data_IF_251272345138
#
_entry.id   IF_251272345138
#
_cell.length_a   1.000
_cell.length_b   1.000
_cell.length_c   1.000
_cell.angle_alpha   90.00
_cell.angle_beta   90.00
_cell.angle_gamma   90.00
#
_symmetry.space_group_name_H-M   'P 1'
#
loop_
_entity.id
_entity.type
_entity.pdbx_description
1 polymer ?
#
# COMPACT_ATOMS: atom_id res chain seq x y z
N UNK A 1 -4.26 10.07 5.66
CA UNK A 1 -3.24 10.53 5.20
C UNK A 1 -2.86 10.23 3.74
N UNK A 2 -2.95 11.02 2.84
CA UNK A 2 -2.70 10.39 1.53
C UNK A 2 -1.85 10.86 0.98
N UNK A 3 -1.22 9.91 -0.06
CA UNK A 3 0.45 9.65 -0.21
C UNK A 3 0.63 9.21 -1.67
N UNK A 4 1.09 10.25 -2.85
CA UNK A 4 1.30 9.78 -3.70
C UNK A 4 2.66 9.76 -4.17
N UNK A 5 3.31 8.60 -4.19
CA UNK A 5 4.72 8.32 -4.85
C UNK A 5 4.89 8.20 -6.71
N UNK A 6 6.07 9.14 -6.94
CA UNK A 6 6.21 8.58 -8.34
C UNK A 6 8.03 8.54 -8.41
N UNK A 7 8.12 7.58 -8.94
CA UNK A 7 9.73 7.23 -9.01
C UNK A 7 10.27 8.18 -10.12
N UNK A 8 9.63 8.89 -11.11
CA UNK A 8 10.50 9.98 -11.36
C UNK A 8 9.50 11.57 -11.73
N UNK A 9 9.96 12.05 -12.05
CA UNK A 9 9.24 13.78 -11.63
C UNK A 9 8.28 13.47 -12.78
N UNK A 10 6.86 13.67 -12.12
CA UNK A 10 6.04 13.87 -13.39
C UNK A 10 5.90 15.25 -13.94
N UNK A 11 5.36 15.56 -14.66
CA UNK A 11 4.84 16.92 -15.52
C UNK A 11 3.84 17.29 -15.02
N UNK A 12 3.10 16.29 -14.94
CA UNK A 12 1.26 16.32 -14.56
C UNK A 12 1.12 15.38 -13.66
N UNK A 13 0.39 15.90 -12.82
CA UNK A 13 -0.32 14.84 -11.65
C UNK A 13 -1.88 14.75 -12.09
N UNK A 14 -1.83 13.44 -12.16
CA UNK A 14 -2.82 13.12 -12.11
C UNK A 14 -3.97 13.30 -12.22
N UNK A 15 -5.27 13.88 -12.96
CA UNK A 15 -6.66 14.51 -12.30
C UNK A 15 -7.25 13.15 -11.42
N UNK A 16 -7.94 13.53 -10.77
CA UNK A 16 -8.23 12.32 -9.78
C UNK A 16 -10.18 12.17 -9.62
N UNK A 17 -10.68 11.38 -10.52
CA UNK A 17 -12.01 11.28 -10.88
C UNK A 17 -12.91 10.98 -8.98
N UNK A 18 -11.78 10.63 -8.23
CA UNK A 18 -12.77 10.08 -6.86
C UNK A 18 -12.50 11.01 -5.49
N UNK A 19 -11.54 12.67 -5.90
CA UNK A 19 -11.52 13.75 -5.02
C UNK A 19 -12.59 14.83 -5.30
N UNK A 20 -13.38 14.66 -4.73
CA UNK A 20 -14.45 16.15 -4.73
C UNK A 20 -13.32 17.20 -5.66
N UNK A 21 -13.41 18.03 -6.33
CA UNK A 21 -12.43 19.28 -6.83
C UNK A 21 -13.02 20.10 -6.17
N UNK A 22 -14.04 20.20 -5.38
CA UNK A 22 -14.61 21.34 -4.75
C UNK A 22 -13.76 21.61 -3.82
N UNK A 23 -13.45 20.07 -3.08
CA UNK A 23 -12.42 20.09 -1.82
C UNK A 23 -10.64 20.49 -1.93
N UNK A 24 -10.43 21.63 -1.44
CA UNK A 24 -9.27 22.41 -1.07
C UNK A 24 -8.25 20.94 -1.23
N UNK A 25 -7.45 20.11 -1.37
CA UNK A 25 -6.64 19.26 -1.00
C UNK A 25 -4.76 20.55 -0.09
N UNK A 26 -5.31 20.14 0.76
CA UNK A 26 -3.83 21.28 1.43
C UNK A 26 -2.74 20.41 1.07
N UNK A 27 -1.82 21.20 0.19
CA UNK A 27 -0.77 20.20 -0.39
C UNK A 27 0.27 20.47 1.04
N UNK A 28 0.95 19.54 0.91
CA UNK A 28 2.32 19.06 1.66
C UNK A 28 3.84 19.95 1.35
N UNK A 29 4.30 20.30 1.64
CA UNK A 29 5.72 21.10 1.46
C UNK A 29 6.63 19.68 1.66
N UNK A 30 7.20 19.33 0.30
CA UNK A 30 8.00 18.04 0.36
C UNK A 30 9.78 18.77 0.08
N UNK A 31 10.61 18.39 0.98
CA UNK A 31 11.99 19.07 0.73
C UNK A 31 12.87 17.53 0.50
N UNK A 32 13.75 17.93 0.34
CA UNK A 32 15.11 16.95 -0.34
C UNK A 32 15.94 17.41 0.57
N UNK A 33 16.81 16.32 1.26
CA UNK A 33 17.72 16.34 2.14
C UNK A 33 19.42 16.44 1.12
N UNK A 34 20.05 16.73 2.11
CA UNK A 34 21.59 16.02 2.13
C UNK A 34 22.05 14.48 1.23
N UNK A 35 21.20 13.63 1.60
CA UNK A 35 21.29 12.76 1.46
C UNK A 35 20.10 12.10 -0.32
N UNK A 36 19.01 12.94 -0.71
CA UNK A 36 18.77 13.11 -2.11
C UNK A 36 17.06 12.33 -1.45
N UNK A 37 16.52 12.26 -0.15
CA UNK A 37 16.00 11.45 0.50
C UNK A 37 14.63 12.78 0.58
N UNK A 38 13.42 12.37 -0.12
CA UNK A 38 12.31 13.32 0.08
C UNK A 38 11.91 12.84 1.18
N UNK A 39 11.16 14.32 2.40
CA UNK A 39 10.98 14.32 3.46
C UNK A 39 9.62 15.22 3.03
N UNK A 40 8.84 14.44 3.85
CA UNK A 40 7.13 15.66 4.20
C UNK A 40 6.96 15.64 5.74
N UNK A 41 6.14 16.72 6.35
CA UNK A 41 5.76 16.62 7.63
C UNK A 41 4.95 17.69 7.98
N UNK A 42 3.88 17.14 8.13
CA UNK A 42 2.05 17.79 8.80
C UNK A 42 2.23 17.14 10.04
N UNK A 43 2.55 18.33 10.78
CA UNK A 43 2.33 18.47 12.78
C UNK A 43 3.28 17.01 13.04
N UNK A 44 2.43 16.31 13.35
CA UNK A 44 3.14 14.58 14.06
C UNK A 44 3.04 13.46 12.67
N UNK A 45 2.61 13.90 11.91
CA UNK A 45 2.69 12.97 10.85
C UNK A 45 4.36 13.26 9.92
N UNK A 46 5.33 12.41 10.01
CA UNK A 46 6.43 12.40 8.82
C UNK A 46 6.36 11.05 7.72
N UNK A 47 6.53 11.81 6.87
CA UNK A 47 7.23 10.35 5.62
C UNK A 47 8.42 11.36 5.42
N UNK A 48 9.07 10.10 5.12
CA UNK A 48 10.57 9.89 4.68
C UNK A 48 10.62 9.29 2.84
N UNK A 49 11.11 9.26 1.95
CA UNK A 49 10.88 8.70 0.53
C UNK A 49 12.18 9.08 0.55
N UNK A 50 12.89 7.09 -0.58
CA UNK A 50 13.92 7.62 -0.78
C UNK A 50 13.67 6.97 -2.62
N UNK A 51 13.99 8.12 -3.22
CA UNK A 51 13.50 7.86 -5.03
C UNK A 51 14.42 6.46 -5.46
N UNK A 52 15.64 6.82 -5.11
CA UNK A 52 16.51 5.60 -5.67
C UNK A 52 16.17 4.70 -5.43
N UNK A 53 15.71 4.21 -4.16
CA UNK A 53 15.36 2.72 -3.90
C UNK A 53 13.95 2.08 -3.49
N UNK A 54 13.36 3.18 -3.72
CA UNK A 54 11.93 3.46 -3.76
C UNK A 54 11.54 3.06 -2.03
N UNK A 55 12.16 3.20 -1.47
CA UNK A 55 12.07 2.59 -0.11
C UNK A 55 10.90 4.11 0.13
N UNK A 56 10.29 3.51 1.63
CA UNK A 56 9.71 4.64 2.46
C UNK A 56 9.43 4.34 3.80
N UNK A 57 9.32 5.39 4.94
CA UNK A 57 9.04 5.62 6.29
C UNK A 57 7.84 6.37 6.43
N UNK A 58 6.78 6.05 7.11
CA UNK A 58 5.56 7.31 7.88
C UNK A 58 5.61 7.13 9.33
N UNK A 59 5.56 7.53 9.97
CA UNK A 59 5.62 8.00 11.15
C UNK A 59 4.34 8.42 11.81
N UNK A 60 3.36 7.84 12.24
CA UNK A 60 1.82 8.91 12.96
C UNK A 60 1.66 9.21 14.09
N UNK A 61 0.74 9.91 14.19
CA UNK A 61 0.81 10.73 15.54
C UNK A 61 0.67 9.90 16.91
N UNK A 62 0.13 8.63 16.84
CA UNK A 62 0.18 7.77 18.18
C UNK A 62 1.40 6.78 17.85
N UNK A 63 2.24 6.94 17.30
CA UNK A 63 3.92 6.21 17.26
C UNK A 63 3.29 4.99 16.06
N UNK A 64 2.18 5.04 15.47
CA UNK A 64 2.51 3.73 14.13
C UNK A 64 3.75 4.14 13.69
N UNK A 65 4.23 3.23 13.07
CA UNK A 65 5.38 3.20 12.22
C UNK A 65 5.40 2.03 11.35
N UNK A 66 5.58 2.52 9.62
CA UNK A 66 5.56 2.11 8.51
C UNK A 66 6.25 2.34 7.58
N UNK A 67 6.94 1.17 7.23
CA UNK A 67 7.75 1.00 6.21
C UNK A 67 8.10 0.15 5.10
N UNK A 68 8.12 0.46 4.43
CA UNK A 68 8.00 -0.27 2.86
C UNK A 68 8.71 0.27 1.63
N UNK A 69 8.49 -0.46 0.47
CA UNK A 69 8.85 0.19 -0.83
C UNK A 69 7.92 -0.16 -1.75
N UNK A 70 7.90 1.17 -2.68
CA UNK A 70 7.37 1.58 -4.12
C UNK A 70 7.98 1.18 -5.16
N UNK A 71 7.76 0.32 -5.77
CA UNK A 71 8.91 0.01 -6.93
C UNK A 71 7.47 -0.04 -8.31
N UNK A 72 8.07 1.03 -9.17
CA UNK A 72 7.26 1.21 -10.49
C UNK A 72 8.51 1.51 -11.10
N UNK A 73 8.00 0.92 -13.17
CA UNK A 73 8.36 1.66 -14.05
C UNK A 73 9.82 1.26 -14.28
N UNK A 74 10.64 1.34 -13.65
CA UNK A 74 12.29 0.71 -13.92
C UNK A 74 12.41 -0.68 -13.42
N UNK A 75 11.76 -1.29 -12.43
CA UNK A 75 11.93 -2.13 -11.44
C UNK A 75 10.48 -3.24 -12.21
N UNK A 76 11.00 -3.95 -12.88
CA UNK A 76 9.29 -4.66 -13.29
C UNK A 76 9.71 -6.32 -12.77
N UNK A 77 8.80 -6.54 -11.80
CA UNK A 77 7.50 -6.21 -11.75
C UNK A 77 7.53 -5.37 -10.69
N UNK A 78 6.74 -3.99 -11.09
CA UNK A 78 5.72 -3.12 -10.07
C UNK A 78 5.52 -3.04 -9.05
N UNK A 79 5.75 -2.88 -7.69
CA UNK A 79 5.26 -4.17 -6.65
C UNK A 79 4.95 -2.64 -5.15
N UNK A 80 4.05 -2.67 -4.50
CA UNK A 80 3.77 -2.50 -3.50
C UNK A 80 4.56 -3.25 -2.34
N UNK A 81 5.16 -3.16 -1.29
CA UNK A 81 5.60 -4.13 -0.25
C UNK A 81 5.32 -2.58 0.99
N UNK A 82 4.60 -3.54 2.02
CA UNK A 82 4.55 -2.91 3.56
C UNK A 82 5.05 -4.19 4.10
N UNK A 83 6.28 -3.86 5.24
CA UNK A 83 6.96 -4.94 6.02
C UNK A 83 5.87 -4.39 7.10
N UNK A 84 6.15 -6.05 7.58
CA UNK A 84 5.16 -6.16 8.96
C UNK A 84 6.38 -6.97 9.79
N UNK A 85 5.52 -6.62 11.11
CA UNK A 85 6.46 -6.77 12.49
C UNK A 85 6.10 -8.14 13.13
N UNK A 86 6.50 -8.87 13.81
CA UNK A 86 6.02 -9.98 14.79
C UNK A 86 4.29 -9.58 15.02
N UNK A 87 3.95 -10.70 14.63
CA UNK A 87 2.56 -10.83 15.90
C UNK A 87 1.50 -9.90 14.74
N UNK A 88 2.20 -9.27 13.65
CA UNK A 88 1.28 -8.21 13.46
C UNK A 88 0.07 -9.46 12.13
N UNK A 89 -1.18 -9.10 12.31
CA UNK A 89 -2.66 -9.45 12.05
C UNK A 89 -3.03 -8.57 10.95
N UNK A 90 -3.13 -9.06 9.49
CA UNK A 90 -3.49 -8.56 7.95
C UNK A 90 -5.21 -8.84 8.27
N UNK A 91 -5.95 -8.51 8.25
CA UNK A 91 -7.02 -8.13 7.51
C UNK A 91 -7.65 -7.48 6.16
N UNK A 92 -8.97 -7.21 5.53
CA UNK A 92 -9.51 -6.65 4.54
C UNK A 92 -9.23 -7.44 3.25
N UNK A 93 -8.87 -6.61 2.21
CA UNK A 93 -8.90 -7.30 0.91
C UNK A 93 -10.57 -7.55 0.52
N UNK A 94 -11.45 -7.22 1.16
CA UNK A 94 -12.44 -8.21 0.65
C UNK A 94 -13.10 -9.24 0.89
N UNK A 95 -13.87 -10.05 0.27
CA UNK A 95 -14.49 -11.05 0.73
C UNK A 95 -13.91 -11.80 0.17
N UNK A 96 -12.35 -12.25 0.42
CA UNK A 96 -11.23 -13.68 0.35
C UNK A 96 -11.88 -15.00 0.88
N UNK A 97 -11.92 -15.83 0.18
CA UNK A 97 -12.42 -17.16 1.16
C UNK A 97 -11.33 -17.27 2.37
N UNK A 98 -11.77 -18.22 3.32
CA UNK A 98 -10.53 -19.03 4.20
C UNK A 98 -10.69 -17.71 5.52
N UNK A 99 -9.41 -17.96 6.44
CA UNK A 99 -9.81 -17.18 7.81
C UNK A 99 -10.30 -15.46 7.89
N UNK A 100 -10.27 -15.05 9.10
CA UNK A 100 -10.51 -13.54 8.84
C UNK A 100 -9.42 -12.87 8.51
N UNK A 101 -8.10 -13.78 9.44
CA UNK A 101 -6.72 -12.79 9.24
C UNK A 101 -6.82 -13.37 8.32
N UNK A 102 -5.39 -12.43 7.44
CA UNK A 102 -5.04 -12.86 5.81
C UNK A 102 -3.61 -13.07 5.65
N UNK A 103 -3.25 -13.31 7.10
CA UNK A 103 -1.62 -13.98 6.99
C UNK A 103 -1.22 -15.34 6.62
N UNK A 104 -0.46 -15.23 6.06
CA UNK A 104 0.99 -16.01 4.97
C UNK A 104 -0.15 -16.73 3.78
N UNK A 105 -1.32 -15.92 3.85
CA UNK A 105 -1.90 -15.85 2.25
C UNK A 105 -1.31 -15.69 1.48
N UNK A 106 -1.67 -16.66 0.30
CA UNK A 106 -1.95 -15.53 -1.55
C UNK A 106 -2.71 -15.62 -1.82
N UNK A 107 -3.48 -14.48 -2.84
CA UNK A 107 -4.55 -14.15 -3.20
C UNK A 107 -4.73 -13.81 -4.15
N UNK A 108 -5.64 -13.19 -5.07
CA UNK A 108 -5.66 -12.03 -6.04
C UNK A 108 -6.55 -11.22 -5.78
N UNK A 109 -6.65 -9.99 -6.08
CA UNK A 109 -7.58 -9.25 -5.85
C UNK A 109 -7.89 -8.56 -7.61
N UNK A 110 -9.15 -9.47 -7.52
CA UNK A 110 -9.81 -9.51 -9.55
C UNK A 110 -11.61 -9.33 -8.78
N UNK A 111 -12.15 -8.43 -9.35
CA UNK A 111 -13.59 -8.65 -9.18
C UNK A 111 -13.63 -9.70 -10.42
N UNK A 112 -14.27 -10.95 -10.57
CA UNK A 112 -14.86 -11.86 -11.63
C UNK A 112 -16.22 -12.01 -10.98
N UNK A 113 -16.74 -12.50 -12.36
CA UNK A 113 -18.31 -12.79 -11.62
C UNK A 113 -18.32 -14.10 -11.52
N UNK A 114 -18.14 -14.41 -10.08
CA UNK A 114 -18.27 -15.68 -9.71
C UNK A 114 -19.59 -16.22 -9.16
N UNK A 115 -20.57 -15.46 -9.36
CA UNK A 115 -21.88 -16.43 -8.93
C UNK A 115 -22.34 -17.67 -9.43
N UNK A 116 -21.82 -17.94 -10.24
CA UNK A 116 -21.54 -19.29 -11.18
C UNK A 116 -20.35 -20.96 -11.01
N UNK A 117 -19.33 -19.88 -10.52
CA UNK A 117 -18.02 -20.40 -10.55
C UNK A 117 -17.34 -20.25 -9.32
N UNK A 118 -16.61 -21.32 -8.15
CA UNK A 118 -15.69 -21.11 -7.46
C UNK A 118 -14.52 -21.18 -7.51
N UNK A 119 -13.62 -19.94 -8.01
CA UNK A 119 -12.23 -19.58 -8.23
C UNK A 119 -11.36 -20.06 -6.82
N UNK A 120 -10.54 -21.24 -6.51
CA UNK A 120 -9.92 -21.14 -5.71
C UNK A 120 -8.71 -20.03 -5.50
N UNK A 121 -8.73 -19.39 -4.27
CA UNK A 121 -7.67 -18.03 -4.00
C UNK A 121 -8.23 -16.83 -4.54
N UNK A 122 -9.66 -16.95 -4.90
CA UNK A 122 -10.13 -15.17 -5.75
C UNK A 122 -11.67 -15.37 -5.24
N UNK A 123 -11.71 -14.24 -4.56
CA UNK A 123 -12.95 -13.15 -3.65
C UNK A 123 -13.91 -13.10 -4.79
N UNK A 124 -15.03 -12.69 -4.41
CA UNK A 124 -16.09 -12.34 -5.48
C UNK A 124 -16.07 -11.01 -5.35
N UNK A 125 -15.70 -10.60 -4.38
CA UNK A 125 -15.28 -8.72 -3.73
C UNK A 125 -14.06 -8.43 -3.64
N UNK A 126 -13.58 -7.55 -4.34
CA UNK A 126 -11.95 -7.86 -3.72
C UNK A 126 -12.19 -6.13 -3.59
N UNK A 127 -11.63 -5.05 -2.53
CA UNK A 127 -11.33 -3.96 -2.64
C UNK A 127 -9.54 -4.02 -1.97
N UNK A 128 -8.86 -2.79 -2.46
CA UNK A 128 -7.93 -2.93 -2.33
C UNK A 128 -7.23 -1.83 -0.92
N UNK A 129 -7.99 -2.41 0.13
CA UNK A 129 -7.97 -1.75 1.63
C UNK A 129 -7.74 -2.84 2.65
N UNK A 130 -6.94 -2.78 3.15
CA UNK A 130 -6.49 -3.64 4.22
C UNK A 130 -6.00 -2.72 5.65
N UNK A 131 -6.18 -3.55 6.78
CA UNK A 131 -5.65 -3.49 8.01
C UNK A 131 -4.81 -3.97 8.53
N UNK A 132 -3.86 -3.79 9.28
CA UNK A 132 -2.80 -4.44 10.23
C UNK A 132 -2.93 -3.85 11.70
N UNK A 133 -3.54 -4.98 12.61
CA UNK A 133 -3.35 -4.87 14.09
C UNK A 133 -1.68 -5.68 14.17
N UNK A 134 -1.33 -4.51 15.10
CA UNK A 134 -0.13 -4.36 15.86
C UNK A 134 -0.32 -4.41 17.06
N UNK A 135 -0.75 -5.59 18.21
CA UNK A 135 -0.80 -5.44 19.40
C UNK A 135 -2.09 -4.96 19.86
N UNK A 136 -2.15 -3.64 20.33
CA UNK A 136 -3.62 -2.85 20.77
C UNK A 136 -4.29 -1.57 19.50
N UNK A 137 -2.92 -1.63 18.69
CA UNK A 137 -3.19 -0.57 17.40
C UNK A 137 -3.25 -1.17 16.20
N UNK A 138 -4.24 -0.08 15.37
CA UNK A 138 -4.81 -0.64 13.95
C UNK A 138 -4.28 0.75 13.01
N UNK A 139 -3.66 0.31 11.99
CA UNK A 139 -3.66 0.67 10.65
C UNK A 139 -3.95 0.48 9.85
N UNK A 140 -4.72 1.42 8.63
CA UNK A 140 -5.56 1.09 7.67
C UNK A 140 -4.54 1.59 6.85
N UNK A 141 -4.91 0.59 5.59
CA UNK A 141 -3.95 0.84 4.05
C UNK A 141 -5.04 1.02 3.13
N UNK A 142 -5.06 1.78 1.89
CA UNK A 142 -5.76 1.72 1.33
C UNK A 142 -4.88 1.98 -0.30
N UNK A 143 -5.25 1.05 -1.07
CA UNK A 143 -4.29 1.22 -2.48
C UNK A 143 -5.61 1.69 -3.46
N UNK A 144 -5.03 3.02 -3.67
CA UNK A 144 -5.67 3.67 -5.15
C UNK A 144 -5.12 2.57 -6.06
N UNK A 145 -5.73 1.56 -6.18
CA UNK A 145 -5.33 0.81 -7.53
C UNK A 145 -6.56 -0.40 -8.48
N UNK A 146 -6.68 -0.31 -9.53
CA UNK A 146 -8.06 0.03 -10.68
C UNK A 146 -7.16 -1.47 -11.32
N UNK A 147 -5.78 -1.63 -10.95
CA UNK A 147 -5.48 -2.70 -11.85
C UNK A 147 -5.64 -4.11 -10.76
N UNK A 148 -6.04 -5.48 -11.64
CA UNK A 148 -6.07 -6.72 -11.53
C UNK A 148 -4.49 -7.09 -10.69
N UNK A 149 -4.68 -7.67 -8.87
CA UNK A 149 -3.11 -7.70 -8.63
C UNK A 149 -3.20 -8.87 -7.73
N UNK A 150 -1.84 -9.46 -7.28
CA UNK A 150 -1.56 -10.53 -6.45
C UNK A 150 -1.30 -10.21 -5.59
N UNK A 151 -1.93 -10.46 -4.60
CA UNK A 151 -1.35 -10.21 -2.71
C UNK A 151 -0.70 -11.32 -2.47
N UNK A 152 0.34 -11.52 -1.86
CA UNK A 152 0.89 -11.98 -1.12
C UNK A 152 1.23 -11.26 0.30
N UNK A 153 0.90 -12.33 1.58
CA UNK A 153 1.20 -11.86 3.04
C UNK A 153 1.98 -13.10 3.48
N UNK A 154 3.09 -12.54 4.33
CA UNK A 154 3.72 -13.40 4.92
C UNK A 154 4.28 -12.99 6.02
N UNK A 155 4.05 -13.43 7.55
CA UNK A 155 5.10 -12.75 8.87
C UNK A 155 6.49 -13.58 8.84
N UNK A 156 6.69 -14.88 8.36
CA UNK A 156 8.09 -15.01 8.56
C UNK A 156 8.89 -14.89 7.30
N UNK A 157 10.36 -14.55 7.64
CA UNK A 157 11.58 -14.47 6.79
C UNK A 157 11.62 -16.01 5.50
N UNK A 158 11.18 -15.79 4.38
CA UNK A 158 11.73 -16.85 3.47
C UNK A 158 12.84 -16.59 3.19
N UNK A 159 13.46 -17.46 1.78
CA UNK A 159 14.38 -17.35 1.32
C UNK A 159 14.77 -16.09 0.23
N UNK A 160 13.62 -15.77 0.17
CA UNK A 160 13.95 -14.54 -0.67
C UNK A 160 13.18 -13.20 -0.58
N UNK A 161 12.20 -13.63 0.58
CA UNK A 161 11.25 -12.74 0.85
C UNK A 161 11.36 -12.48 2.71
N UNK A 162 11.51 -10.79 2.70
CA UNK A 162 10.84 -10.80 3.92
C UNK A 162 9.77 -10.86 4.70
N UNK A 163 9.33 -10.36 5.63
CA UNK A 163 7.97 -10.21 6.40
C UNK A 163 7.44 -9.38 5.84
N UNK A 164 5.83 -9.18 5.50
CA UNK A 164 5.58 -8.16 4.52
C UNK A 164 4.17 -8.67 3.70
N UNK A 165 3.29 -7.63 3.82
CA UNK A 165 2.40 -7.33 2.30
C UNK A 165 3.15 -7.09 1.14
N UNK A 166 2.80 -8.02 0.32
CA UNK A 166 3.24 -7.79 -1.32
C UNK A 166 2.10 -7.43 -2.11
N UNK A 167 2.38 -6.93 -2.74
CA UNK A 167 0.51 -6.27 -3.56
C UNK A 167 1.66 -5.92 -4.83
N UNK A 168 1.18 -7.17 -6.06
CA UNK A 168 1.89 -7.06 -7.63
C UNK A 168 1.12 -7.19 -8.39
N UNK A 169 0.80 -5.70 -9.11
CA UNK A 169 -0.03 -5.41 -10.16
C UNK A 169 0.28 -6.36 -11.08
N UNK A 170 -1.11 -7.10 -12.06
CA UNK A 170 -0.65 -8.02 -12.99
C UNK A 170 -0.67 -8.11 -14.11
N UNK A 171 -0.71 -6.45 -14.51
CA UNK A 171 -0.14 -5.17 -15.83
C UNK A 171 0.93 -4.13 -15.13
N UNK A 172 1.80 -4.13 -16.54
CA UNK A 172 2.73 -2.57 -15.58
C UNK A 172 1.52 -1.52 -15.14
N UNK A 173 2.11 -0.88 -13.73
CA UNK A 173 1.30 -0.18 -13.36
C UNK A 173 1.43 1.61 -14.39
N UNK A 174 0.45 2.25 -14.11
CA UNK A 174 0.99 3.87 -14.51
C UNK A 174 2.04 4.31 -13.79
N UNK A 175 3.04 5.23 -13.97
CA UNK A 175 3.47 5.99 -13.05
C UNK A 175 3.87 6.38 -11.90
N UNK A 176 2.99 6.56 -11.16
CA UNK A 176 2.22 6.58 -9.65
C UNK A 176 1.87 5.56 -9.53
N UNK A 177 1.86 5.38 -7.85
CA UNK A 177 1.78 4.51 -7.25
C UNK A 177 0.78 5.37 -5.81
N UNK A 178 -0.65 5.88 -5.31
CA UNK A 178 -1.55 6.19 -4.88
C UNK A 178 -1.91 5.50 -3.63
N UNK A 179 -1.86 6.15 -2.72
CA UNK A 179 -2.10 4.89 -0.99
C UNK A 179 -2.63 6.15 0.15
N UNK A 180 -3.38 5.64 0.60
CA UNK A 180 -3.94 5.97 2.01
C UNK A 180 -3.95 5.36 3.13
N UNK A 181 -3.33 5.99 4.20
CA UNK A 181 -2.86 5.37 5.57
C UNK A 181 -4.19 6.43 6.50
N UNK A 182 -4.74 4.79 7.47
CA UNK A 182 -5.68 5.73 8.43
C UNK A 182 -5.10 4.99 9.77
N UNK A 183 -4.91 5.76 10.92
CA UNK A 183 -4.70 4.98 12.25
C UNK A 183 -5.92 5.00 12.94
N UNK A 184 -6.23 4.07 13.59
CA UNK A 184 -7.02 3.58 14.77
C UNK A 184 -6.65 3.50 15.67
N UNK A 185 -7.45 3.56 16.76
CA UNK A 185 -7.34 3.36 18.24
C UNK A 185 -8.57 2.81 18.89
#
# INVERSE_FOLDING_TARGET
MRFCAHPEAVEEFPELEYIDPTQTLDQISSHRDAQGMVRCVRGNVKFVYDPPTGNFKLSMPRGAQLSGMLQTGKFEPAQFYLRLETDDFVYGFGAANGEAHRNDCKFSLLNLDTLFYSIPETGYTSFPVFMVRRGNRYFGVFLALALPSKVQIQNQEGQDTSPGIYITPMRPIPAAMDFFVFEGS
#
